data_IF_623431582374
#
_entry.id   IF_623431582374
#
_cell.length_a   1.000
_cell.length_b   1.000
_cell.length_c   1.000
_cell.angle_alpha   90.00
_cell.angle_beta   90.00
_cell.angle_gamma   90.00
#
_symmetry.space_group_name_H-M   'P 1'
#
loop_
_entity.id
_entity.type
_entity.pdbx_description
1 polymer ?
#
# COMPACT_ATOMS: atom_id res chain seq x y z
N UNK A 1 0.45 24.60 -4.88
CA UNK A 1 -0.25 23.62 -4.70
C UNK A 1 0.50 22.58 -4.78
N UNK A 2 1.44 22.31 -6.23
CA UNK A 2 2.18 21.11 -6.67
C UNK A 2 3.77 20.95 -5.19
N UNK A 3 4.12 22.14 -4.75
CA UNK A 3 4.93 21.66 -3.51
C UNK A 3 3.72 20.92 -2.50
N UNK A 4 2.82 21.82 -1.73
CA UNK A 4 2.08 21.08 -0.68
C UNK A 4 2.03 19.53 -0.87
N UNK A 5 1.27 19.19 -2.54
CA UNK A 5 1.00 18.08 -3.11
C UNK A 5 1.86 17.42 -2.96
N UNK A 6 3.37 17.13 -2.65
CA UNK A 6 4.32 16.80 -3.27
C UNK A 6 5.04 16.82 -1.28
N UNK A 7 4.80 17.32 -0.70
CA UNK A 7 5.12 17.31 1.01
C UNK A 7 3.91 16.59 1.26
N UNK A 8 2.67 16.28 1.09
CA UNK A 8 1.75 15.30 1.49
C UNK A 8 1.61 13.88 1.32
N UNK A 9 2.10 13.64 0.09
CA UNK A 9 2.85 12.80 -0.68
C UNK A 9 3.82 11.82 0.07
N UNK A 10 4.91 12.57 -0.05
CA UNK A 10 6.08 12.20 0.78
C UNK A 10 6.08 11.86 2.23
N UNK A 11 5.14 12.28 2.82
CA UNK A 11 4.99 12.48 4.09
C UNK A 11 3.68 10.92 4.47
N UNK A 12 3.00 11.08 3.59
CA UNK A 12 2.12 10.14 3.60
C UNK A 12 2.74 8.53 3.61
N UNK A 13 3.68 8.64 2.44
CA UNK A 13 4.54 7.89 2.01
C UNK A 13 5.44 7.14 3.66
N UNK A 14 5.74 8.41 3.51
CA UNK A 14 7.02 7.65 5.02
C UNK A 14 6.43 7.39 5.85
N UNK A 15 5.05 7.81 6.58
CA UNK A 15 4.20 7.37 7.46
C UNK A 15 3.65 5.93 7.08
N UNK A 16 3.26 6.18 6.18
CA UNK A 16 2.94 4.01 5.58
C UNK A 16 3.95 3.29 5.50
N UNK A 17 5.16 3.98 5.22
CA UNK A 17 6.83 2.53 5.30
C UNK A 17 6.97 2.06 6.78
N UNK A 18 6.41 3.64 7.54
CA UNK A 18 6.88 3.21 8.59
C UNK A 18 5.99 2.56 9.47
N UNK A 19 4.75 2.56 9.32
CA UNK A 19 3.53 1.33 10.02
C UNK A 19 3.67 0.33 9.15
N UNK A 20 4.26 -0.03 7.81
CA UNK A 20 4.50 -1.50 8.15
C UNK A 20 5.50 -1.99 7.90
N UNK A 21 6.81 -1.10 8.60
CA UNK A 21 7.75 -1.74 9.00
C UNK A 21 7.90 -1.91 10.70
N UNK A 22 7.06 -1.22 11.34
CA UNK A 22 6.63 -0.92 12.80
C UNK A 22 5.85 -2.29 13.24
N UNK A 23 4.93 -2.68 12.21
CA UNK A 23 3.75 -3.35 12.35
C UNK A 23 4.36 -4.64 13.05
N UNK A 24 3.90 -4.82 14.23
CA UNK A 24 4.37 -6.48 14.70
C UNK A 24 3.08 -7.42 14.74
N UNK A 25 2.85 -8.24 13.28
CA UNK A 25 1.84 -8.99 13.39
C UNK A 25 1.73 -9.97 14.71
N UNK A 26 0.90 -9.19 15.62
CA UNK A 26 0.30 -9.71 16.65
C UNK A 26 -1.56 -10.66 16.28
N UNK A 27 -1.80 -10.98 14.93
CA UNK A 27 -2.95 -11.42 14.55
C UNK A 27 -3.32 -12.53 14.87
N UNK A 28 -4.72 -12.58 14.81
CA UNK A 28 -5.58 -13.44 15.67
C UNK A 28 -4.91 -15.17 15.06
N UNK A 29 -4.77 -15.88 15.34
CA UNK A 29 -4.27 -17.26 15.24
C UNK A 29 -5.34 -17.99 14.27
N UNK A 30 -5.49 -17.63 13.24
CA UNK A 30 -5.94 -18.78 12.41
C UNK A 30 -5.47 -19.62 11.70
N UNK A 31 -5.25 -20.74 12.51
CA UNK A 31 -4.18 -21.60 11.75
C UNK A 31 -4.10 -22.64 10.74
N UNK A 32 -3.11 -21.62 9.81
CA UNK A 32 -3.23 -21.96 8.38
C UNK A 32 -1.58 -22.35 8.22
N UNK A 33 -0.86 -23.23 9.19
CA UNK A 33 -0.02 -23.64 9.41
C UNK A 33 0.38 -24.71 8.37
N UNK A 34 -0.91 -25.05 7.59
CA UNK A 34 0.11 -26.36 5.99
C UNK A 34 0.13 -25.40 4.65
N UNK A 35 -0.22 -23.91 4.55
CA UNK A 35 0.11 -23.55 3.39
C UNK A 35 1.35 -22.65 3.42
N UNK A 36 1.86 -22.59 4.39
CA UNK A 36 3.13 -21.51 4.61
C UNK A 36 4.43 -22.98 5.35
N UNK A 37 5.35 -23.68 4.54
CA UNK A 37 5.71 -24.77 5.08
C UNK A 37 7.04 -23.80 5.69
N UNK A 38 7.52 -24.88 6.75
CA UNK A 38 8.58 -23.87 8.11
C UNK A 38 10.05 -23.83 7.87
N UNK A 39 10.35 -24.07 6.08
CA UNK A 39 11.41 -23.38 5.40
C UNK A 39 11.28 -21.97 5.48
N UNK A 40 10.36 -21.36 5.64
CA UNK A 40 10.80 -19.44 5.37
C UNK A 40 11.01 -19.08 6.83
N UNK A 41 12.35 -18.30 6.85
CA UNK A 41 12.50 -17.80 8.26
C UNK A 41 11.26 -17.13 8.83
N UNK A 42 11.57 -17.00 10.11
CA UNK A 42 10.58 -16.75 10.93
C UNK A 42 10.79 -14.61 10.87
N UNK A 43 11.99 -14.32 10.31
CA UNK A 43 11.87 -12.97 9.77
C UNK A 43 11.13 -12.45 8.41
N UNK A 44 10.67 -13.03 7.56
CA UNK A 44 10.08 -13.01 6.51
C UNK A 44 8.54 -12.61 6.88
N UNK A 45 8.23 -13.60 7.57
CA UNK A 45 6.76 -13.78 8.28
C UNK A 45 6.19 -12.41 9.29
N UNK A 46 7.29 -11.95 9.63
CA UNK A 46 6.88 -10.75 10.62
C UNK A 46 6.84 -9.78 9.72
N UNK A 47 7.22 -9.50 8.48
CA UNK A 47 7.25 -8.60 7.60
C UNK A 47 6.65 -8.46 6.26
N UNK A 48 5.82 -9.06 6.30
CA UNK A 48 4.92 -9.15 4.68
C UNK A 48 3.93 -8.29 4.67
N UNK A 49 3.48 -6.78 5.42
CA UNK A 49 3.07 -6.06 5.32
C UNK A 49 4.20 -4.68 4.35
N UNK A 50 5.20 -4.96 4.46
CA UNK A 50 6.25 -4.48 3.64
C UNK A 50 5.80 -4.33 2.36
N UNK A 51 5.33 -5.74 1.91
CA UNK A 51 4.97 -5.86 0.43
C UNK A 51 4.06 -5.00 -0.33
N UNK A 52 3.13 -4.68 0.27
CA UNK A 52 1.86 -3.10 0.39
C UNK A 52 2.97 -2.36 -0.25
N UNK A 53 4.24 -1.69 -0.08
CA UNK A 53 4.76 -0.51 -0.14
C UNK A 53 4.83 -0.39 -1.84
N UNK A 54 4.91 -1.37 -2.77
CA UNK A 54 5.24 -1.65 -3.64
C UNK A 54 4.01 -0.94 -4.74
N UNK A 55 3.01 -1.56 -4.50
CA UNK A 55 1.92 -1.04 -5.08
C UNK A 55 1.42 0.52 -5.00
N UNK A 56 1.65 0.76 -3.20
CA UNK A 56 1.41 2.16 -2.51
C UNK A 56 2.45 3.34 -3.37
N UNK A 57 3.55 2.95 -3.76
CA UNK A 57 4.29 3.81 -4.56
C UNK A 57 4.12 4.11 -5.94
N UNK A 58 3.64 2.66 -6.55
CA UNK A 58 3.37 3.35 -7.91
C UNK A 58 1.77 3.68 -7.81
N UNK A 59 0.81 3.71 -7.35
CA UNK A 59 -0.77 4.56 -7.50
C UNK A 59 -0.09 5.89 -6.87
N UNK A 60 0.62 6.24 -5.97
CA UNK A 60 1.23 7.44 -5.31
C UNK A 60 2.26 7.95 -6.70
N UNK A 61 3.03 7.71 -7.28
CA UNK A 61 3.75 8.21 -8.37
C UNK A 61 2.51 8.48 -9.81
N UNK A 62 1.65 7.54 -9.91
CA UNK A 62 0.57 7.75 -10.83
C UNK A 62 -0.07 8.87 -10.88
N UNK A 63 -0.87 9.01 -9.47
CA UNK A 63 -1.56 10.19 -9.22
C UNK A 63 -0.75 11.35 -8.97
N UNK A 64 0.41 11.55 -8.76
CA UNK A 64 1.51 12.54 -8.93
C UNK A 64 1.52 12.81 -10.90
N UNK A 65 1.83 11.65 -11.37
CA UNK A 65 1.75 12.19 -12.88
C UNK A 65 0.96 12.28 -13.33
N UNK A 66 -0.28 12.14 -13.45
CA UNK A 66 -1.83 12.63 -13.57
C UNK A 66 -1.99 13.84 -13.15
N UNK A 67 -1.85 14.42 -11.87
CA UNK A 67 -1.76 15.97 -11.30
C UNK A 67 -1.09 16.89 -12.03
N UNK A 68 0.25 15.99 -12.40
CA UNK A 68 1.33 17.50 -13.59
C UNK A 68 0.98 17.74 -15.01
N UNK A 69 0.69 16.31 -15.33
CA UNK A 69 0.34 16.13 -16.81
C UNK A 69 -0.77 16.96 -17.07
N UNK A 70 -1.70 16.58 -16.61
CA UNK A 70 -3.35 17.21 -16.91
C UNK A 70 -3.60 18.62 -16.94
N UNK A 71 -2.92 19.22 -15.59
CA UNK A 71 -2.84 20.37 -15.25
C UNK A 71 -4.61 20.87 -14.42
N UNK A 72 -5.38 18.99 -14.73
CA UNK A 72 -6.68 19.27 -13.65
C UNK A 72 -6.53 19.36 -12.21
N UNK A 73 -5.52 20.12 -11.61
CA UNK A 73 -5.51 20.28 -10.20
C UNK A 73 -7.24 20.85 -9.61
N UNK A 74 -8.33 21.14 -10.20
CA UNK A 74 -9.48 21.56 -9.82
C UNK A 74 -10.05 21.02 -9.15
N UNK A 75 -9.87 19.58 -9.58
CA UNK A 75 -10.53 18.43 -8.66
C UNK A 75 -10.02 17.18 -8.73
N UNK A 76 -8.82 16.79 -7.70
CA UNK A 76 -8.42 15.96 -7.67
C UNK A 76 -8.58 14.28 -7.31
N UNK A 77 -10.24 14.77 -6.91
CA UNK A 77 -11.24 13.33 -6.36
C UNK A 77 -12.00 13.04 -7.90
N UNK A 78 -11.74 13.59 -8.98
CA UNK A 78 -12.09 13.48 -10.16
C UNK A 78 -10.99 12.72 -11.16
N UNK A 79 -9.85 13.02 -10.93
CA UNK A 79 -8.63 12.48 -11.19
C UNK A 79 -8.32 11.25 -10.93
N UNK A 80 -8.44 10.74 -9.46
CA UNK A 80 -8.64 9.66 -8.73
C UNK A 80 -9.39 8.21 -9.39
N UNK A 81 -10.60 9.06 -9.66
CA UNK A 81 -11.92 8.44 -9.90
C UNK A 81 -11.71 8.07 -11.65
N UNK A 82 -11.23 9.13 -12.49
CA UNK A 82 -10.82 8.83 -13.63
C UNK A 82 -9.77 7.76 -14.36
N UNK A 83 -8.74 8.23 -13.52
CA UNK A 83 -7.73 6.93 -13.98
C UNK A 83 -8.24 5.23 -13.54
N UNK A 84 -8.62 4.75 -14.41
CA UNK A 84 -9.10 3.46 -14.48
C UNK A 84 -7.17 2.44 -13.78
N UNK A 85 -5.93 2.40 -14.64
CA UNK A 85 -5.12 2.01 -13.64
C UNK A 85 -4.62 2.04 -11.83
N UNK A 86 -5.08 3.62 -11.75
CA UNK A 86 -5.15 4.01 -10.18
C UNK A 86 -5.99 3.41 -9.31
N UNK A 87 -7.01 3.32 -9.97
CA UNK A 87 -8.30 2.75 -9.32
C UNK A 87 -7.88 0.80 -8.84
N UNK A 88 -7.40 0.60 -10.06
CA UNK A 88 -7.31 -1.24 -9.85
C UNK A 88 -5.85 -1.20 -9.27
N UNK A 89 -4.86 -0.48 -9.04
CA UNK A 89 -3.57 0.01 -7.70
C UNK A 89 -4.50 -0.33 -6.56
N UNK A 90 -5.14 0.79 -6.11
CA UNK A 90 -6.11 1.40 -5.08
C UNK A 90 -6.73 -0.38 -4.55
N UNK A 91 -7.46 -0.52 -5.29
CA UNK A 91 -8.29 -2.14 -4.97
C UNK A 91 -7.49 -2.97 -4.75
N UNK A 92 -6.15 -3.24 -5.74
CA UNK A 92 -5.00 -4.05 -5.20
C UNK A 92 -4.60 -4.26 -4.40
N UNK A 93 -4.56 -3.09 -4.02
CA UNK A 93 -4.19 -3.07 -2.37
C UNK A 93 -4.67 -3.13 -1.18
N UNK A 94 -5.96 -2.52 -1.23
CA UNK A 94 -7.16 -3.14 -0.15
C UNK A 94 -6.83 -4.47 -0.06
N UNK A 95 -7.14 -5.07 -0.64
CA UNK A 95 -7.22 -6.66 -1.06
C UNK A 95 -6.07 -7.26 -0.73
N UNK A 96 -5.06 -6.59 -0.87
CA UNK A 96 -3.36 -7.18 -0.77
C UNK A 96 -3.38 -7.07 1.01
N UNK A 97 -3.89 -6.03 1.45
CA UNK A 97 -3.95 -5.37 2.70
C UNK A 97 -4.77 -6.45 3.98
N UNK A 98 -6.32 -6.38 3.44
CA UNK A 98 -6.93 -7.45 4.24
C UNK A 98 -6.29 -9.13 3.82
N UNK A 99 -5.74 -9.35 2.66
CA UNK A 99 -5.02 -10.89 2.94
C UNK A 99 -4.24 -11.28 3.80
N UNK A 100 -3.46 -10.41 3.91
CA UNK A 100 -2.11 -10.16 4.53
C UNK A 100 -2.48 -10.27 6.20
N UNK A 101 -3.28 -9.30 6.87
CA UNK A 101 -3.61 -9.27 7.93
C UNK A 101 -4.71 -10.68 8.27
N UNK A 102 -5.17 -10.80 7.59
CA UNK A 102 -6.46 -11.87 7.86
C UNK A 102 -5.74 -13.51 7.69
N UNK A 103 -4.98 -13.54 6.49
CA UNK A 103 -4.48 -14.98 5.98
C UNK A 103 -3.03 -14.63 6.60
N UNK A 104 -2.22 -14.00 6.82
CA UNK A 104 -1.03 -14.30 6.92
C UNK A 104 -0.08 -14.10 7.70
N UNK A 105 -1.00 -13.27 8.69
CA UNK A 105 -0.96 -12.55 9.88
C UNK A 105 -0.64 -13.89 11.09
N UNK A 106 0.78 -14.44 11.52
CA UNK A 106 0.26 -15.67 12.44
C UNK A 106 -0.35 -15.64 13.92
#
# INVERSE_FOLDING_TARGET
LDVYASIFATSTFITYSLFTFLENPRGIKISLGVLMPEFLPTFFQRKWLMITILPVVYGLMRYLQDIYEKNEGESPERVLLSDRPLLITVVLWVIMVILIIYFIGP
#
